data_IF_711917682700
#
_entry.id   IF_711917682700
#
_cell.length_a   1.000
_cell.length_b   1.000
_cell.length_c   1.000
_cell.angle_alpha   90.00
_cell.angle_beta   90.00
_cell.angle_gamma   90.00
#
_symmetry.space_group_name_H-M   'P 1'
#
loop_
_entity.id
_entity.type
_entity.pdbx_description
1 polymer ?
#
# COMPACT_ATOMS: atom_id res chain seq x y z
N UNK A 1 9.14 17.95 0.87
CA UNK A 1 8.54 18.35 0.03
C UNK A 1 9.31 17.39 -1.20
N UNK A 2 8.78 16.41 -1.42
CA UNK A 2 9.43 15.50 -2.47
C UNK A 2 9.13 16.01 -3.77
N UNK A 3 8.13 15.72 -4.42
CA UNK A 3 7.72 15.98 -5.88
C UNK A 3 6.19 16.59 -5.62
N UNK A 4 5.37 17.03 -7.01
CA UNK A 4 4.14 17.85 -6.96
C UNK A 4 3.77 16.57 -8.57
N UNK A 5 2.89 15.55 -7.89
CA UNK A 5 2.32 15.06 -9.11
C UNK A 5 0.92 15.43 -9.35
N UNK A 6 0.47 16.08 -11.01
CA UNK A 6 0.01 16.89 -11.33
C UNK A 6 -0.57 15.77 -12.73
N UNK A 7 -2.12 15.71 -11.95
CA UNK A 7 -2.85 14.89 -13.34
C UNK A 7 -3.99 15.59 -14.18
N UNK A 8 -4.26 15.76 -15.72
CA UNK A 8 -5.15 16.02 -16.38
C UNK A 8 -6.05 15.28 -16.82
N UNK A 9 -7.64 15.96 -16.81
CA UNK A 9 -8.60 15.19 -17.64
C UNK A 9 -9.21 15.76 -17.85
N UNK A 10 -10.68 15.11 -19.01
CA UNK A 10 -11.35 16.07 -19.67
C UNK A 10 -12.47 16.04 -18.46
N UNK A 11 -13.00 15.26 -17.50
CA UNK A 11 -13.58 15.61 -16.52
C UNK A 11 -12.89 15.91 -15.29
N UNK A 12 -13.24 16.05 -14.13
CA UNK A 12 -13.16 16.25 -12.60
C UNK A 12 -12.20 14.79 -12.04
N UNK A 13 -13.35 14.14 -12.45
CA UNK A 13 -13.81 12.48 -12.13
C UNK A 13 -12.35 11.89 -12.69
N UNK A 14 -12.35 12.24 -13.96
CA UNK A 14 -11.54 11.28 -14.78
C UNK A 14 -9.89 11.64 -14.48
N UNK A 15 -9.54 13.23 -13.85
CA UNK A 15 -8.69 13.60 -13.35
C UNK A 15 -7.98 13.09 -12.19
N UNK A 16 -9.50 12.71 -11.12
CA UNK A 16 -9.05 12.43 -9.93
C UNK A 16 -8.79 10.65 -10.24
N UNK A 17 -9.31 10.09 -10.76
CA UNK A 17 -9.01 8.54 -11.20
C UNK A 17 -7.11 8.40 -11.41
N UNK A 18 -6.59 9.25 -12.53
CA UNK A 18 -5.63 9.42 -12.98
C UNK A 18 -4.52 9.65 -12.17
N UNK A 19 -5.04 10.49 -11.12
CA UNK A 19 -4.56 11.58 -9.31
C UNK A 19 -4.27 9.88 -8.98
N UNK A 20 -5.33 9.29 -8.72
CA UNK A 20 -5.00 8.05 -7.73
C UNK A 20 -4.03 6.65 -8.16
N UNK A 21 -4.17 6.55 -9.80
CA UNK A 21 -3.21 5.84 -10.38
C UNK A 21 -1.29 6.10 -10.47
N UNK A 22 -2.14 7.23 -10.41
CA UNK A 22 -0.33 8.15 -10.40
C UNK A 22 0.25 8.54 -8.98
N UNK A 23 -0.08 7.99 -8.17
CA UNK A 23 -0.10 8.10 -6.37
C UNK A 23 0.24 6.41 -6.08
N UNK A 24 -0.75 5.73 -6.95
CA UNK A 24 0.03 4.42 -6.97
C UNK A 24 1.01 3.41 -7.15
N UNK A 25 1.35 3.89 -8.69
CA UNK A 25 2.34 3.63 -9.26
C UNK A 25 3.66 4.48 -8.75
N UNK A 26 3.35 5.28 -7.89
CA UNK A 26 5.05 5.93 -7.52
C UNK A 26 5.80 5.00 -6.24
N UNK A 27 6.72 4.52 -6.77
CA UNK A 27 7.49 3.64 -5.81
C UNK A 27 8.65 4.79 -5.43
N UNK A 28 8.27 4.41 -4.08
CA UNK A 28 9.82 5.53 -3.16
C UNK A 28 10.05 4.91 -1.89
N UNK A 29 11.03 3.95 -2.37
CA UNK A 29 11.89 2.82 -1.28
C UNK A 29 12.68 3.77 0.26
N UNK A 30 12.39 3.15 1.57
CA UNK A 30 13.17 3.52 2.14
C UNK A 30 12.97 4.93 3.27
N UNK A 31 11.33 5.68 2.44
CA UNK A 31 11.06 6.68 2.93
C UNK A 31 10.07 6.76 3.45
N UNK A 32 9.49 7.13 4.52
CA UNK A 32 7.99 7.32 5.20
C UNK A 32 7.74 8.31 3.67
N UNK A 33 6.42 7.98 3.29
CA UNK A 33 5.50 9.20 2.28
C UNK A 33 4.23 8.96 2.73
N UNK A 34 3.48 10.08 2.14
CA UNK A 34 2.50 10.62 2.42
C UNK A 34 1.52 9.98 1.19
N UNK A 35 1.73 9.33 0.41
CA UNK A 35 1.66 9.06 -1.04
C UNK A 35 -0.02 8.30 -0.55
N UNK A 36 -0.29 7.25 0.20
CA UNK A 36 -1.30 6.55 0.49
C UNK A 36 -2.42 7.75 0.95
N UNK A 37 -2.12 8.58 2.12
CA UNK A 37 -2.87 9.23 2.44
C UNK A 37 -3.83 10.11 1.65
N UNK A 38 -3.06 10.13 0.67
CA UNK A 38 -3.63 11.56 -0.66
C UNK A 38 -4.05 10.68 -1.37
N UNK A 39 -3.79 9.46 -1.72
CA UNK A 39 -5.27 8.46 -2.27
C UNK A 39 -6.26 8.35 -1.55
N UNK A 40 -6.36 7.79 0.09
CA UNK A 40 -7.48 8.03 0.42
C UNK A 40 -8.00 9.23 0.74
N UNK A 41 -7.42 10.40 0.76
CA UNK A 41 -8.08 11.61 0.68
C UNK A 41 -8.71 12.19 -0.88
N UNK A 42 -8.28 11.61 -1.82
CA UNK A 42 -8.76 11.77 -3.19
C UNK A 42 -9.84 10.62 -3.39
N UNK A 43 -9.87 9.67 -2.81
CA UNK A 43 -11.25 8.75 -2.83
C UNK A 43 -12.21 8.93 -1.94
N UNK A 44 -12.39 9.69 -1.11
CA UNK A 44 -13.46 10.63 -0.32
C UNK A 44 -14.41 10.96 -0.62
N UNK A 45 -15.32 10.56 -0.40
CA UNK A 45 -16.86 10.97 -0.83
C UNK A 45 -17.15 12.65 -1.00
N UNK A 46 -16.80 13.49 0.30
CA UNK A 46 -16.85 14.71 -0.07
C UNK A 46 -15.57 15.48 -0.88
N UNK A 47 -14.59 15.12 -0.98
CA UNK A 47 -13.07 15.45 -2.14
C UNK A 47 -14.20 15.19 -3.53
N UNK A 48 -14.72 13.70 -4.13
CA UNK A 48 -15.28 13.50 -4.92
C UNK A 48 -16.47 14.33 -5.31
N UNK A 49 -17.23 14.64 -4.47
CA UNK A 49 -18.44 15.73 -4.43
C UNK A 49 -17.86 17.11 -4.51
N UNK A 50 -16.45 17.36 -4.42
CA UNK A 50 -16.31 18.51 -4.80
C UNK A 50 -16.65 19.68 -3.30
N UNK A 51 -16.80 19.11 -2.44
CA UNK A 51 -17.45 19.87 -1.15
C UNK A 51 -16.46 19.90 -0.28
N UNK A 52 -15.02 19.90 -0.73
CA UNK A 52 -13.58 20.21 0.06
C UNK A 52 -13.28 21.31 0.64
N UNK A 53 -13.69 21.97 1.96
CA UNK A 53 -12.87 23.10 2.78
C UNK A 53 -11.91 22.71 3.14
N UNK A 54 -11.62 24.34 4.06
CA UNK A 54 -10.05 24.08 4.71
C UNK A 54 -10.06 23.23 5.94
N UNK A 55 -11.36 22.33 6.58
CA UNK A 55 -11.36 21.80 7.41
C UNK A 55 -11.80 20.52 7.18
N UNK A 56 -11.94 19.91 5.67
CA UNK A 56 -12.42 18.61 5.73
C UNK A 56 -11.08 17.71 6.34
N UNK A 57 -10.22 17.72 5.80
CA UNK A 57 -8.82 16.83 6.52
C UNK A 57 -8.99 16.62 7.39
N UNK A 58 -9.29 17.58 8.40
CA UNK A 58 -9.46 17.31 10.15
C UNK A 58 -10.74 16.75 10.41
N UNK A 59 -12.07 17.09 10.17
CA UNK A 59 -13.06 16.35 10.41
C UNK A 59 -13.32 14.69 9.84
N UNK A 60 -12.56 14.19 8.54
CA UNK A 60 -12.19 12.88 8.30
C UNK A 60 -10.88 12.25 8.70
N UNK A 61 -10.29 13.01 9.48
CA UNK A 61 -8.72 12.21 10.23
C UNK A 61 -8.81 11.06 10.63
N UNK A 62 -9.60 10.27 10.76
CA UNK A 62 -9.93 9.40 11.21
C UNK A 62 -10.19 7.90 10.64
N UNK A 63 -11.08 8.63 9.25
CA UNK A 63 -11.45 7.72 7.96
C UNK A 63 -9.75 7.74 7.29
N UNK A 64 -9.46 8.83 7.15
CA UNK A 64 -7.85 9.20 6.40
C UNK A 64 -6.67 8.03 7.22
N UNK A 65 -6.91 7.90 8.86
CA UNK A 65 -5.58 7.06 8.82
C UNK A 65 -5.62 5.50 8.19
N UNK A 66 -4.28 5.25 8.10
CA UNK A 66 -3.63 3.97 7.94
C UNK A 66 -4.30 3.16 8.66
N UNK A 67 -5.12 1.71 8.73
CA UNK A 67 -5.15 0.69 9.55
C UNK A 67 -4.79 -0.24 8.70
N UNK A 68 -3.56 -0.94 8.77
CA UNK A 68 -3.11 -2.66 8.50
C UNK A 68 -4.25 -3.04 9.54
N UNK A 69 -4.80 -4.24 9.10
CA UNK A 69 -5.28 -5.15 9.27
C UNK A 69 -4.53 -6.55 9.34
N UNK A 70 -4.57 -7.19 10.99
CA UNK A 70 -3.92 -7.82 11.07
C UNK A 70 -3.55 -9.48 9.69
N UNK A 71 -4.35 -9.55 8.78
CA UNK A 71 -4.35 -9.97 7.88
C UNK A 71 -3.40 -9.46 6.45
N UNK A 72 -3.56 -8.09 6.97
CA UNK A 72 -2.92 -7.57 5.53
C UNK A 72 -1.12 -7.19 6.58
N UNK A 73 -1.16 -7.36 7.33
CA UNK A 73 0.51 -7.60 8.08
C UNK A 73 1.21 -9.23 7.43
N UNK A 74 0.13 -9.76 7.91
CA UNK A 74 0.85 -11.26 7.45
C UNK A 74 0.62 -11.87 6.15
N UNK A 75 -0.58 -10.64 5.00
CA UNK A 75 0.57 -10.92 4.11
C UNK A 75 1.49 -10.40 3.15
N UNK A 76 1.28 -8.78 4.02
CA UNK A 76 3.28 -8.25 3.90
C UNK A 76 4.75 -9.71 4.18
N UNK A 77 4.17 -9.81 5.22
CA UNK A 77 5.43 -10.79 6.07
C UNK A 77 5.44 -11.86 4.96
N UNK A 78 4.15 -12.63 4.28
CA UNK A 78 4.87 -13.35 3.70
C UNK A 78 4.70 -13.38 2.35
N UNK A 79 4.79 -11.95 2.10
CA UNK A 79 5.29 -11.79 0.35
C UNK A 79 6.67 -11.12 0.58
N UNK A 80 7.08 -10.76 1.67
CA UNK A 80 8.65 -10.34 1.70
C UNK A 80 9.59 -11.99 2.11
N UNK A 81 8.93 -12.93 3.10
CA UNK A 81 9.76 -14.26 3.06
C UNK A 81 9.79 -14.93 1.72
N UNK A 82 8.71 -14.66 0.29
CA UNK A 82 8.76 -15.41 -0.90
C UNK A 82 9.19 -14.65 -1.44
N UNK A 83 9.63 -13.03 -1.30
CA UNK A 83 10.65 -12.04 -2.11
C UNK A 83 11.83 -12.43 -2.16
N UNK A 84 12.21 -12.89 -0.69
CA UNK A 84 13.68 -13.30 -0.66
C UNK A 84 14.43 -14.52 -1.30
N UNK A 85 15.08 -14.75 -1.90
CA UNK A 85 15.85 -15.41 -3.26
C UNK A 85 16.86 -16.46 -2.20
N UNK A 86 17.49 -15.64 -1.04
CA UNK A 86 18.52 -16.74 -0.40
C UNK A 86 17.73 -17.63 0.83
N UNK A 87 16.82 -17.13 1.58
CA UNK A 87 15.54 -17.72 2.34
C UNK A 87 15.15 -18.99 1.06
N UNK A 88 14.42 -18.39 -0.20
CA UNK A 88 13.59 -19.49 -1.27
C UNK A 88 14.92 -21.03 -1.34
N UNK A 89 16.31 -20.45 -1.74
CA UNK A 89 17.25 -21.13 -1.87
C UNK A 89 17.66 -22.33 -1.05
N UNK A 90 17.78 -21.45 0.17
CA UNK A 90 17.80 -22.16 1.47
C UNK A 90 16.72 -23.40 1.25
N UNK A 91 15.40 -22.94 1.21
CA UNK A 91 14.55 -23.74 1.54
C UNK A 91 14.24 -25.05 0.41
N UNK A 92 14.64 -24.82 -0.65
CA UNK A 92 14.45 -25.54 -1.63
C UNK A 92 15.53 -26.60 -1.98
N UNK A 93 17.03 -26.17 -0.77
CA UNK A 93 17.90 -27.17 -0.81
C UNK A 93 17.86 -28.28 0.52
N UNK A 94 17.05 -28.09 1.19
CA UNK A 94 16.54 -28.75 1.91
C UNK A 94 16.15 -30.57 1.41
N UNK A 95 17.26 -31.53 1.55
CA UNK A 95 17.09 -32.41 1.34
C UNK A 95 16.05 -32.95 1.33
N UNK A 96 14.98 -34.19 0.20
CA UNK A 96 13.55 -34.60 0.77
C UNK A 96 14.08 -35.55 1.82
N UNK A 97 14.57 -36.22 2.20
CA UNK A 97 14.20 -36.78 3.30
C UNK A 97 13.96 -36.41 4.77
N UNK A 98 14.56 -34.69 5.07
CA UNK A 98 14.52 -33.51 5.97
C UNK A 98 12.96 -32.97 5.60
N UNK A 99 12.47 -32.48 4.21
CA UNK A 99 11.29 -32.04 4.05
C UNK A 99 10.34 -33.06 4.33
N UNK A 100 10.35 -34.05 4.60
CA UNK A 100 9.14 -35.13 4.46
C UNK A 100 8.80 -35.25 6.04
N UNK A 101 10.01 -34.68 7.23
CA UNK A 101 9.83 -34.81 8.28
C UNK A 101 8.52 -33.82 8.90
N UNK A 102 8.13 -32.64 7.83
CA UNK A 102 7.26 -31.91 8.69
C UNK A 102 7.77 -31.25 9.70
N UNK A 103 6.70 -30.29 10.36
CA UNK A 103 6.88 -29.86 12.33
C UNK A 103 7.76 -30.54 12.74
N UNK A 104 8.09 -31.36 12.52
CA UNK A 104 8.53 -32.69 13.59
C UNK A 104 10.13 -31.74 14.70
N UNK A 105 9.38 -31.94 16.18
CA UNK A 105 10.13 -31.03 16.88
C UNK A 105 10.56 -31.89 18.03
N UNK A 106 11.57 -32.00 18.47
CA UNK A 106 12.52 -32.66 19.69
C UNK A 106 11.46 -32.41 21.21
#
# INVERSE_FOLDING_TARGET
MIAKIICHGNTRAQAIERSILALEQSVLLGLTTNARYLTRALRHAEFRAGQADTGMLARCADELRESLTPDDIDLVLASAVLADRELLRAVHSIPAMHAAMGPWRN
#
